data_IF_177402437693
#
_entry.id   IF_177402437693
#
_cell.length_a   1.000
_cell.length_b   1.000
_cell.length_c   1.000
_cell.angle_alpha   90.00
_cell.angle_beta   90.00
_cell.angle_gamma   90.00
#
_symmetry.space_group_name_H-M   'P 1'
#
loop_
_entity.id
_entity.type
_entity.pdbx_description
1 polymer ?
#
# COMPACT_ATOMS: atom_id res chain seq x y z
N UNK A 1 -25.02 15.27 -13.18
CA UNK A 1 -25.64 14.48 -11.88
C UNK A 1 -24.32 15.35 -10.68
N UNK A 2 -24.97 15.56 -9.20
CA UNK A 2 -23.80 16.18 -8.98
C UNK A 2 -23.92 15.47 -7.44
N UNK A 3 -22.60 15.06 -7.62
CA UNK A 3 -21.93 14.77 -6.36
C UNK A 3 -22.02 15.38 -5.33
N UNK A 4 -22.43 14.89 -3.56
CA UNK A 4 -22.54 15.39 -2.64
C UNK A 4 -21.06 14.53 -1.53
N UNK A 5 -20.28 15.67 -1.16
CA UNK A 5 -19.29 15.25 -0.20
C UNK A 5 -20.36 14.87 1.16
N UNK A 6 -20.63 14.30 2.17
CA UNK A 6 -21.25 13.69 3.61
C UNK A 6 -20.15 14.02 3.92
N UNK A 7 -18.70 13.61 4.45
CA UNK A 7 -17.83 13.75 5.09
C UNK A 7 -16.36 13.81 5.01
N UNK A 8 -15.28 13.70 5.57
CA UNK A 8 -14.01 13.43 5.48
C UNK A 8 -13.80 12.68 6.91
N UNK A 9 -13.43 11.81 6.64
CA UNK A 9 -12.77 10.83 7.96
C UNK A 9 -10.99 11.04 7.58
N UNK A 10 -10.16 11.09 9.01
CA UNK A 10 -9.06 10.41 8.76
C UNK A 10 -8.90 9.10 9.44
N UNK A 11 -7.83 7.53 8.70
CA UNK A 11 -7.75 6.84 9.44
C UNK A 11 -6.54 6.41 9.70
N UNK A 12 -5.69 6.15 11.17
CA UNK A 12 -4.82 5.60 11.29
C UNK A 12 -5.17 3.69 10.79
N UNK A 13 -4.23 3.13 10.22
CA UNK A 13 -4.71 2.02 9.48
C UNK A 13 -2.74 1.21 9.68
N UNK A 14 -2.70 0.67 10.66
CA UNK A 14 -1.16 0.05 10.80
C UNK A 14 -1.50 -1.54 11.45
N UNK A 15 -1.02 -2.35 10.69
CA UNK A 15 -1.53 -4.29 10.68
C UNK A 15 -2.86 -4.09 11.02
N UNK A 16 -3.64 -4.87 11.98
CA UNK A 16 -4.69 -4.76 13.16
C UNK A 16 -5.08 -3.80 13.36
N UNK A 17 -4.50 -2.86 13.69
CA UNK A 17 -4.90 -1.49 14.06
C UNK A 17 -5.51 -0.69 13.25
N UNK A 18 -7.25 -0.63 13.24
CA UNK A 18 -7.77 0.64 12.44
C UNK A 18 -8.61 1.35 13.20
N UNK A 19 -8.25 2.26 13.42
CA UNK A 19 -9.08 4.18 14.11
C UNK A 19 -9.12 5.13 12.86
N UNK A 20 -10.42 4.75 13.17
CA UNK A 20 -11.31 6.29 11.98
C UNK A 20 -11.43 7.06 12.89
N UNK A 21 -11.60 8.90 12.42
CA UNK A 21 -11.78 9.44 12.93
C UNK A 21 -12.26 10.84 11.87
N UNK A 22 -13.63 10.91 12.20
CA UNK A 22 -14.28 11.86 11.54
C UNK A 22 -13.78 13.27 11.65
N UNK A 23 -13.56 14.73 10.59
CA UNK A 23 -13.47 15.69 10.96
C UNK A 23 -14.66 16.39 11.10
N UNK A 24 -14.44 17.21 12.30
CA UNK A 24 -15.59 18.63 12.78
C UNK A 24 -15.52 19.52 11.02
N UNK A 25 -16.80 19.01 10.22
CA UNK A 25 -16.72 20.19 8.93
C UNK A 25 -18.34 20.59 8.78
N UNK A 26 -18.79 21.49 8.21
CA UNK A 26 -19.94 22.29 8.04
C UNK A 26 -20.22 22.24 6.41
N UNK A 27 -21.23 21.88 6.21
CA UNK A 27 -21.86 21.68 4.85
C UNK A 27 -20.84 22.36 3.62
N UNK A 28 -21.14 23.79 4.20
CA UNK A 28 -19.93 24.29 3.33
C UNK A 28 -18.67 24.05 3.09
N UNK A 29 -18.13 23.79 4.35
CA UNK A 29 -16.39 23.34 4.27
C UNK A 29 -16.39 21.80 3.16
N UNK A 30 -17.60 21.13 3.29
CA UNK A 30 -17.75 19.81 2.53
C UNK A 30 -17.87 20.66 0.88
N UNK A 31 -18.47 21.21 0.40
CA UNK A 31 -19.17 21.88 -0.51
C UNK A 31 -17.62 22.03 -1.07
N UNK A 32 -16.91 23.21 -0.64
CA UNK A 32 -15.44 23.65 -1.30
C UNK A 32 -14.42 22.50 -1.54
N UNK A 33 -14.35 21.39 -0.61
CA UNK A 33 -13.67 20.47 -0.16
C UNK A 33 -13.97 19.72 -1.48
N UNK A 34 -15.03 19.70 -1.73
CA UNK A 34 -15.75 18.68 -3.32
C UNK A 34 -14.81 19.08 -4.40
N UNK A 35 -15.02 20.08 -4.79
CA UNK A 35 -14.19 21.01 -5.65
C UNK A 35 -13.45 20.95 -5.80
N UNK A 36 -12.36 20.84 -4.61
CA UNK A 36 -10.92 20.75 -4.79
C UNK A 36 -10.48 19.49 -5.22
N UNK A 37 -11.54 18.00 -4.94
CA UNK A 37 -10.94 16.85 -5.25
C UNK A 37 -10.82 16.63 -6.64
N UNK A 38 -9.77 16.18 -7.13
CA UNK A 38 -9.41 15.52 -8.13
C UNK A 38 -9.80 13.89 -8.36
N UNK A 39 -10.92 13.73 -8.72
CA UNK A 39 -11.26 12.44 -8.39
C UNK A 39 -10.66 11.46 -9.84
N UNK A 40 -10.29 10.06 -9.80
CA UNK A 40 -9.97 9.02 -10.70
C UNK A 40 -11.29 9.18 -12.22
N UNK A 41 -10.74 9.18 -13.00
CA UNK A 41 -11.43 8.18 -14.47
C UNK A 41 -11.54 7.78 -14.59
N UNK A 42 -12.74 6.81 -14.24
CA UNK A 42 -13.19 5.30 -14.38
C UNK A 42 -12.68 4.24 -15.02
N UNK A 43 -12.77 4.94 -16.59
CA UNK A 43 -13.15 4.63 -17.97
C UNK A 43 -12.17 3.53 -18.30
N UNK A 44 -11.34 3.06 -17.58
CA UNK A 44 -10.35 2.35 -18.01
C UNK A 44 -9.94 0.94 -16.92
N UNK A 45 -10.98 0.96 -16.11
CA UNK A 45 -10.42 -0.33 -15.02
C UNK A 45 -11.65 -1.92 -15.64
N UNK A 46 -10.66 -2.86 -15.82
CA UNK A 46 -11.21 -3.94 -16.14
C UNK A 46 -11.75 -5.02 -14.85
N UNK A 47 -12.89 -4.76 -15.48
CA UNK A 47 -13.93 -5.71 -14.12
C UNK A 47 -13.01 -7.14 -14.09
N UNK A 48 -13.40 -7.70 -12.79
CA UNK A 48 -12.51 -8.89 -12.47
C UNK A 48 -13.69 -9.52 -11.76
N UNK A 49 -14.02 -10.77 -12.46
CA UNK A 49 -14.92 -12.12 -11.32
C UNK A 49 -14.30 -12.97 -10.08
N UNK A 50 -12.80 -12.98 -10.46
CA UNK A 50 -12.06 -13.60 -9.73
C UNK A 50 -10.54 -13.47 -9.69
N UNK A 51 -10.10 -12.83 -8.53
CA UNK A 51 -8.90 -12.90 -8.24
C UNK A 51 -7.70 -14.09 -8.30
N UNK A 52 -8.31 -15.38 -8.54
CA UNK A 52 -7.11 -16.61 -8.30
C UNK A 52 -6.65 -16.31 -9.87
N UNK A 53 -6.77 -15.63 -10.57
CA UNK A 53 -6.02 -15.62 -12.14
C UNK A 53 -4.80 -14.25 -11.92
N UNK A 54 -4.62 -13.79 -10.65
CA UNK A 54 -3.33 -12.81 -10.81
C UNK A 54 -1.83 -13.10 -11.09
N UNK A 55 -1.32 -12.56 -12.73
CA UNK A 55 -0.28 -11.65 -12.87
C UNK A 55 -1.01 -10.62 -12.57
N UNK A 56 -0.88 -9.94 -10.92
CA UNK A 56 -0.60 -8.73 -10.35
C UNK A 56 -1.08 -7.90 -11.35
N UNK A 57 -2.67 -7.34 -11.88
CA UNK A 57 -2.75 -6.39 -12.41
C UNK A 57 -3.06 -5.12 -11.51
N UNK A 58 -2.30 -3.85 -11.86
CA UNK A 58 -2.13 -2.61 -10.90
C UNK A 58 -3.20 -2.09 -10.50
N UNK A 59 -4.85 -1.92 -11.55
CA UNK A 59 -6.01 -1.98 -11.14
C UNK A 59 -6.77 -2.52 -12.00
N UNK A 60 -8.25 -2.61 -11.12
CA UNK A 60 -9.00 -3.09 -11.87
C UNK A 60 -10.62 -3.05 -10.91
N UNK A 61 -11.71 -3.39 -11.27
CA UNK A 61 -13.09 -2.81 -10.46
C UNK A 61 -13.61 -4.80 -10.25
N UNK A 62 -14.64 -4.37 -9.15
CA UNK A 62 -15.28 -5.81 -8.95
C UNK A 62 -16.44 -5.06 -8.85
N UNK A 63 -17.55 -5.47 -10.03
CA UNK A 63 -19.19 -4.57 -9.55
C UNK A 63 -20.20 -5.21 -8.67
N UNK A 64 -19.59 -6.35 -8.25
CA UNK A 64 -20.85 -7.24 -7.34
C UNK A 64 -19.56 -8.19 -6.26
N UNK A 65 -19.24 -7.28 -5.62
CA UNK A 65 -18.15 -7.34 -4.36
C UNK A 65 -19.01 -8.10 -3.33
N UNK A 66 -18.84 -10.15 -2.98
CA UNK A 66 -19.50 -10.70 -2.38
C UNK A 66 -18.15 -11.19 -1.14
N UNK A 67 -18.76 -11.49 0.01
CA UNK A 67 -17.82 -12.11 1.10
C UNK A 67 -16.69 -13.12 0.90
N UNK A 68 -16.68 -13.69 0.33
CA UNK A 68 -15.76 -14.61 -0.04
C UNK A 68 -14.67 -14.07 -0.83
N UNK A 69 -14.75 -12.53 -1.25
CA UNK A 69 -13.94 -11.69 -1.57
C UNK A 69 -13.10 -10.73 -0.77
N UNK A 70 -11.86 -10.91 -0.33
CA UNK A 70 -11.22 -10.49 0.61
C UNK A 70 -11.11 -8.76 0.63
N UNK A 71 -11.09 -8.02 -0.42
CA UNK A 71 -11.74 -6.64 -0.53
C UNK A 71 -13.14 -6.34 0.27
N UNK A 72 -14.12 -7.36 0.57
CA UNK A 72 -14.99 -7.20 1.11
C UNK A 72 -14.88 -6.71 2.47
N UNK A 73 -13.93 -7.30 3.13
CA UNK A 73 -13.34 -5.96 4.59
C UNK A 73 -13.59 -4.82 4.48
N UNK A 74 -13.31 -4.22 3.61
CA UNK A 74 -13.44 -2.70 2.76
C UNK A 74 -15.15 -2.09 3.27
N UNK A 75 -16.35 -3.26 3.08
CA UNK A 75 -17.45 -2.78 3.60
C UNK A 75 -17.36 -2.46 5.10
N UNK A 76 -16.82 -2.85 5.78
CA UNK A 76 -17.16 -2.62 7.19
C UNK A 76 -16.63 -1.20 7.59
N UNK A 77 -16.06 -0.43 7.01
CA UNK A 77 -15.92 1.19 6.54
C UNK A 77 -17.44 1.93 6.83
N UNK A 78 -18.40 0.71 5.93
CA UNK A 78 -19.94 1.65 6.25
C UNK A 78 -20.47 1.68 7.46
N UNK A 79 -19.90 0.47 7.93
CA UNK A 79 -20.52 0.26 9.59
C UNK A 79 -19.91 0.94 10.66
N UNK A 80 -19.29 2.23 10.14
CA UNK A 80 -18.95 2.68 11.63
C UNK A 80 -19.52 4.03 11.43
N UNK A 81 -19.94 4.33 12.82
CA UNK A 81 -20.74 5.24 13.09
C UNK A 81 -20.02 6.65 13.28
N UNK A 82 -19.58 7.44 12.26
CA UNK A 82 -18.71 8.70 12.15
C UNK A 82 -19.58 9.53 12.78
N UNK A 83 -20.76 9.45 13.71
CA UNK A 83 -21.39 10.63 14.38
C UNK A 83 -20.75 10.63 15.58
N UNK A 84 -20.83 9.16 16.15
CA UNK A 84 -19.70 8.99 17.50
C UNK A 84 -18.61 9.82 17.97
N UNK A 85 -19.18 10.26 19.41
CA UNK A 85 -18.11 11.53 19.98
C UNK A 85 -16.47 10.74 19.46
N UNK A 86 -16.91 9.35 20.29
CA UNK A 86 -15.11 8.62 19.89
C UNK A 86 -15.29 8.51 18.61
N UNK A 87 -15.74 8.72 17.91
CA UNK A 87 -15.00 8.63 16.08
C UNK A 87 -15.03 9.97 15.53
N UNK A 88 -14.87 11.23 16.52
CA UNK A 88 -15.20 12.10 15.90
C UNK A 88 -13.37 13.14 16.73
N UNK A 89 -12.58 13.67 15.47
CA UNK A 89 -11.51 14.52 16.24
C UNK A 89 -12.13 15.51 16.45
N UNK A 90 -12.00 15.77 18.19
CA UNK A 90 -12.25 16.82 18.71
C UNK A 90 -11.39 18.07 18.49
N UNK A 91 -10.18 17.49 18.60
CA UNK A 91 -8.98 18.94 18.05
C UNK A 91 -7.97 18.45 17.12
N UNK A 92 -7.69 19.09 16.04
CA UNK A 92 -6.04 18.90 15.51
C UNK A 92 -4.94 18.39 16.61
N UNK A 93 -5.17 19.07 17.76
CA UNK A 93 -3.98 18.43 18.59
C UNK A 93 -4.12 16.85 19.30
N UNK A 94 -4.88 16.16 18.50
CA UNK A 94 -5.40 14.73 18.74
C UNK A 94 -4.02 13.94 18.06
N UNK A 95 -3.59 14.68 16.86
CA UNK A 95 -2.92 14.26 15.72
C UNK A 95 -1.48 14.65 16.12
N UNK A 96 -0.75 13.77 16.69
CA UNK A 96 0.51 14.11 17.30
C UNK A 96 1.73 13.11 16.38
N UNK A 97 2.78 13.54 15.24
CA UNK A 97 3.69 12.63 14.31
C UNK A 97 4.69 12.68 15.61
N UNK A 98 4.84 12.74 16.83
CA UNK A 98 6.14 12.82 17.25
C UNK A 98 5.92 11.73 18.96
N UNK A 99 4.36 12.02 19.50
CA UNK A 99 3.97 11.38 20.55
C UNK A 99 3.17 10.08 20.51
N UNK A 100 2.83 9.37 21.50
CA UNK A 100 1.76 8.25 21.10
C UNK A 100 0.55 8.40 21.12
N UNK A 101 0.05 9.32 19.98
CA UNK A 101 -1.45 9.86 19.33
C UNK A 101 -1.82 9.47 18.33
N UNK A 102 -2.80 10.03 17.79
CA UNK A 102 -3.21 9.62 16.42
C UNK A 102 -2.63 10.20 15.11
N UNK A 103 -2.14 8.82 14.64
CA UNK A 103 -1.30 8.94 13.21
C UNK A 103 -1.85 8.58 12.16
N UNK A 104 -2.98 9.72 11.80
CA UNK A 104 -3.75 9.45 10.62
C UNK A 104 -2.82 9.06 9.10
N UNK A 105 -2.77 7.97 8.41
CA UNK A 105 -2.02 7.95 7.50
C UNK A 105 -2.95 7.42 6.19
N UNK A 106 -4.25 7.66 6.31
CA UNK A 106 -4.98 7.49 5.21
C UNK A 106 -6.47 8.49 5.14
N UNK A 107 -6.88 8.97 4.16
CA UNK A 107 -7.96 9.86 4.43
C UNK A 107 -9.30 9.04 3.99
N UNK A 108 -10.27 9.45 4.43
CA UNK A 108 -11.71 8.73 3.80
C UNK A 108 -12.53 9.35 3.37
N UNK A 109 -13.26 9.97 1.93
CA UNK A 109 -14.21 10.98 1.39
C UNK A 109 -15.36 10.02 1.11
N UNK A 110 -16.16 10.53 2.22
CA UNK A 110 -17.69 9.57 2.35
C UNK A 110 -18.65 10.68 1.48
N UNK A 111 -18.69 9.95 0.15
CA UNK A 111 -19.48 10.72 -1.18
C UNK A 111 -20.93 10.09 -1.40
N UNK A 112 -22.02 10.58 -2.04
CA UNK A 112 -23.09 10.29 -2.49
C UNK A 112 -23.73 10.93 -3.83
N UNK A 113 -23.65 9.92 -4.68
CA UNK A 113 -24.13 10.02 -5.77
C UNK A 113 -25.19 9.59 -6.06
N UNK A 114 -27.02 9.82 -6.30
CA UNK A 114 -27.75 9.94 -6.62
C UNK A 114 -27.87 8.31 -5.76
N UNK A 115 -28.57 7.10 -5.16
CA UNK A 115 -28.65 6.39 -4.80
C UNK A 115 -27.59 5.10 -4.47
N UNK A 116 -26.24 5.96 -4.84
CA UNK A 116 -24.84 5.00 -4.29
C UNK A 116 -23.90 5.82 -3.53
N UNK A 117 -23.48 5.21 -2.37
CA UNK A 117 -22.77 5.42 -1.15
C UNK A 117 -21.51 5.22 -1.76
N UNK A 118 -20.29 6.19 -1.71
CA UNK A 118 -18.88 5.74 -1.95
C UNK A 118 -18.13 6.41 -0.61
N UNK A 119 -17.35 5.40 -0.55
CA UNK A 119 -15.41 6.13 0.04
C UNK A 119 -14.49 5.95 -0.48
N UNK A 120 -14.20 7.11 -0.84
CA UNK A 120 -12.71 7.36 -1.99
C UNK A 120 -11.72 7.32 -0.62
N UNK A 121 -10.55 5.96 -0.98
CA UNK A 121 -9.26 6.26 -0.01
C UNK A 121 -8.28 6.44 -0.87
N UNK A 122 -7.37 7.37 0.13
CA UNK A 122 -6.49 8.67 0.08
C UNK A 122 -5.30 8.44 0.96
N UNK A 123 -4.06 8.07 0.67
CA UNK A 123 -2.80 7.64 0.87
C UNK A 123 -2.47 9.08 1.88
N UNK A 124 -2.40 9.74 3.02
CA UNK A 124 -1.47 10.74 3.66
C UNK A 124 -0.25 10.76 3.21
N UNK A 125 0.55 11.39 2.33
CA UNK A 125 1.59 11.54 2.63
C UNK A 125 2.66 12.27 4.19
N UNK A 126 3.46 11.11 4.87
CA UNK A 126 3.97 11.00 6.10
C UNK A 126 4.26 12.57 6.38
N UNK A 127 4.98 13.33 5.17
CA UNK A 127 5.98 15.04 5.14
C UNK A 127 4.66 15.83 5.33
N UNK A 128 3.33 15.76 4.95
CA UNK A 128 2.77 16.97 5.09
C UNK A 128 1.67 17.29 5.54
N UNK A 129 1.07 16.38 6.80
CA UNK A 129 0.55 16.00 7.48
C UNK A 129 -0.07 17.49 8.48
N UNK A 130 0.99 18.24 8.89
CA UNK A 130 1.05 19.54 9.82
C UNK A 130 2.13 20.09 9.35
N UNK A 131 1.37 21.34 8.87
CA UNK A 131 2.25 22.29 8.59
C UNK A 131 2.13 23.56 8.84
N UNK A 132 3.45 24.20 9.65
CA UNK A 132 2.95 25.48 10.81
C UNK A 132 3.07 26.31 9.43
N UNK A 133 2.26 27.46 9.49
CA UNK A 133 1.98 28.29 9.10
C UNK A 133 1.78 28.16 7.93
N UNK A 134 0.48 27.44 7.37
CA UNK A 134 -0.10 28.11 6.41
C UNK A 134 -1.40 28.84 6.77
N UNK A 135 -1.88 29.88 6.02
CA UNK A 135 -3.19 30.55 5.88
C UNK A 135 -3.73 29.70 4.87
N UNK A 136 -4.66 28.04 5.46
CA UNK A 136 -5.39 27.89 4.29
C UNK A 136 -6.62 28.16 4.53
N UNK A 137 -7.47 28.94 3.76
CA UNK A 137 -8.15 29.75 3.05
C UNK A 137 -9.37 28.48 3.62
N UNK A 138 -9.82 28.64 4.60
CA UNK A 138 -11.52 28.44 4.68
C UNK A 138 -12.27 30.00 5.39
N UNK A 139 -12.54 30.56 4.57
CA UNK A 139 -13.37 31.99 4.56
C UNK A 139 -14.57 32.12 5.33
N UNK A 140 -14.43 31.94 6.72
CA UNK A 140 -15.35 32.91 7.64
C UNK A 140 -15.23 32.54 8.88
N UNK A 141 -14.09 32.95 9.57
CA UNK A 141 -14.30 33.04 11.22
C UNK A 141 -15.37 34.58 11.48
N UNK A 142 -16.87 34.95 11.17
CA UNK A 142 -16.98 36.11 11.42
C UNK A 142 -17.35 36.25 13.17
N UNK A 143 -16.56 36.44 13.76
CA UNK A 143 -16.59 37.00 15.16
C UNK A 143 -17.12 38.31 14.94
N UNK A 144 -18.69 38.93 15.42
CA UNK A 144 -19.08 40.17 15.60
C UNK A 144 -18.24 40.92 16.90
N UNK A 145 -17.81 41.88 16.77
CA UNK A 145 -17.55 42.60 18.22
C UNK A 145 -17.40 44.01 17.41
N UNK A 146 -18.90 44.73 18.14
CA UNK A 146 -19.20 46.21 18.00
C UNK A 146 -18.40 47.05 18.31
N UNK A 147 -17.66 48.11 18.16
CA UNK A 147 -18.74 49.44 17.42
C UNK A 147 -17.93 50.12 16.96
N UNK A 148 -18.89 50.94 15.80
CA UNK A 148 -18.45 52.13 14.89
C UNK A 148 -16.83 51.84 13.91
N UNK A 149 -16.84 51.87 12.71
CA UNK A 149 -16.03 52.67 11.73
C UNK A 149 -14.04 51.52 11.34
N UNK A 150 -14.32 50.38 11.36
CA UNK A 150 -13.26 50.29 9.95
C UNK A 150 -13.19 48.65 10.17
N UNK A 151 -13.65 48.11 9.21
CA UNK A 151 -13.71 46.53 8.89
C UNK A 151 -12.05 46.36 8.63
N UNK A 152 -11.29 46.07 9.70
CA UNK A 152 -10.18 45.73 9.25
C UNK A 152 -9.99 44.24 9.46
N UNK A 153 -9.93 43.54 8.11
CA UNK A 153 -9.53 41.99 8.38
C UNK A 153 -8.46 41.38 8.95
N UNK A 154 -7.99 41.58 10.31
CA UNK A 154 -7.29 40.87 10.77
C UNK A 154 -7.31 39.10 10.36
N UNK A 155 -6.48 38.69 9.32
CA UNK A 155 -5.95 37.22 9.43
C UNK A 155 -5.16 36.46 11.02
N UNK A 156 -5.72 35.70 11.45
CA UNK A 156 -4.95 35.54 12.38
C UNK A 156 -4.54 34.30 12.02
N UNK A 157 -2.91 33.72 11.81
CA UNK A 157 -2.55 32.72 11.64
C UNK A 157 -3.08 31.37 12.47
N UNK A 158 -2.84 30.56 11.78
CA UNK A 158 -3.74 29.39 11.84
C UNK A 158 -1.94 28.38 12.36
N UNK A 159 -1.49 28.69 13.75
CA UNK A 159 -0.40 27.78 14.14
C UNK A 159 0.18 26.70 14.16
N UNK A 160 -1.62 25.60 13.69
CA UNK A 160 -0.95 24.37 12.88
C UNK A 160 -2.19 24.10 12.12
N UNK A 161 -2.24 23.35 10.54
CA UNK A 161 -2.95 23.15 9.64
C UNK A 161 -2.95 21.71 9.37
N UNK A 162 -3.99 21.23 9.00
CA UNK A 162 -3.53 19.70 7.66
C UNK A 162 -3.76 19.96 7.10
N UNK A 163 -2.94 19.72 5.63
CA UNK A 163 -3.05 19.61 4.51
C UNK A 163 -3.61 18.48 3.97
N UNK A 164 -5.08 18.48 3.60
CA UNK A 164 -6.07 16.84 2.83
C UNK A 164 -5.26 16.65 1.28
N UNK A 165 -5.15 15.41 1.06
CA UNK A 165 -4.64 14.79 -0.05
C UNK A 165 -5.81 15.35 -1.22
N UNK A 166 -5.88 15.83 -2.10
CA UNK A 166 -6.82 16.22 -3.16
C UNK A 166 -6.73 15.16 -4.63
N UNK A 167 -5.88 14.43 -4.91
CA UNK A 167 -5.65 13.33 -5.67
C UNK A 167 -4.68 12.25 -4.85
N UNK A 168 -4.39 11.05 -5.85
CA UNK A 168 -3.99 10.06 -5.34
C UNK A 168 -4.54 8.44 -4.83
N UNK A 169 -6.11 8.79 -5.16
CA UNK A 169 -6.86 7.88 -4.77
C UNK A 169 -6.25 6.47 -5.47
N UNK A 170 -6.33 5.32 -3.94
CA UNK A 170 -5.48 4.29 -4.23
C UNK A 170 -7.14 2.50 -3.97
N UNK A 171 -8.39 3.28 -3.75
CA UNK A 171 -9.39 2.39 -4.27
C UNK A 171 -10.53 3.18 -3.92
N UNK A 172 -11.57 2.96 -4.56
CA UNK A 172 -13.42 3.35 -3.77
C UNK A 172 -14.12 2.00 -3.61
N UNK A 173 -15.01 2.29 -2.20
CA UNK A 173 -15.72 1.28 -1.94
C UNK A 173 -17.06 1.79 -2.37
N UNK A 174 -17.86 0.97 -2.67
CA UNK A 174 -19.48 1.49 -3.15
C UNK A 174 -20.55 0.71 -2.36
N UNK A 175 -21.61 1.39 -2.07
CA UNK A 175 -23.12 0.84 -1.72
C UNK A 175 -24.21 1.39 -2.39
N UNK A 176 -24.66 0.66 -3.38
CA UNK A 176 -25.74 1.04 -3.42
C UNK A 176 -27.36 0.59 -2.51
N UNK A 177 -28.54 1.00 -2.89
CA UNK A 177 -29.70 1.09 -1.45
C UNK A 177 -30.04 -0.14 -1.75
N UNK A 178 -29.83 -1.09 -3.09
CA UNK A 178 -30.20 -2.59 -2.88
C UNK A 178 -29.22 -3.81 -1.67
N UNK A 179 -28.35 -2.39 -0.94
CA UNK A 179 -26.87 -3.23 -0.48
C UNK A 179 -25.87 -4.25 -1.39
N UNK A 180 -26.35 -4.10 -2.67
CA UNK A 180 -25.01 -4.52 -3.49
C UNK A 180 -23.62 -3.85 -3.34
N UNK A 181 -22.55 -4.74 -3.17
CA UNK A 181 -20.99 -3.81 -2.45
C UNK A 181 -20.63 -4.15 -4.45
N UNK A 182 -19.69 -2.82 -4.53
CA UNK A 182 -18.62 -3.18 -5.51
C UNK A 182 -17.20 -2.31 -5.22
N UNK A 183 -16.51 -2.33 -5.53
CA UNK A 183 -15.23 -2.04 -5.67
C UNK A 183 -14.04 -1.48 -6.67
N UNK A 184 -13.92 -0.33 -6.69
CA UNK A 184 -12.80 0.30 -8.22
C UNK A 184 -11.29 0.02 -7.29
N UNK A 185 -10.61 -0.55 -7.60
CA UNK A 185 -9.12 -0.38 -7.11
C UNK A 185 -7.94 0.14 -8.25
N UNK A 186 -7.49 1.27 -7.48
CA UNK A 186 -6.29 2.01 -8.35
C UNK A 186 -5.26 1.34 -8.00
N UNK A 187 -4.65 1.24 -7.19
CA UNK A 187 -3.27 0.83 -6.66
C UNK A 187 -3.49 -0.38 -6.04
N UNK A 188 -3.37 -1.26 -6.33
CA UNK A 188 -3.41 -2.89 -5.51
C UNK A 188 -2.53 -3.03 -4.65
N UNK A 189 -1.43 -2.84 -4.94
CA UNK A 189 0.06 -3.22 -3.90
C UNK A 189 -0.36 -2.04 -2.71
N UNK A 190 -0.80 -0.76 -2.88
CA UNK A 190 -0.80 0.09 -1.81
C UNK A 190 -2.63 -0.08 -1.00
N UNK A 191 -3.21 -0.53 -1.79
CA UNK A 191 -4.80 -0.69 -0.64
C UNK A 191 -5.11 -2.26 -0.31
N UNK A 192 -3.96 -3.10 -0.54
CA UNK A 192 -3.47 -4.08 0.14
C UNK A 192 -2.63 -4.13 1.23
N UNK A 193 -1.94 -3.42 1.16
CA UNK A 193 -1.05 -2.95 2.49
C UNK A 193 -1.15 -2.09 3.63
N UNK A 194 -2.15 -1.18 2.95
CA UNK A 194 -2.77 -0.19 3.70
C UNK A 194 -3.80 -1.00 4.52
N UNK A 195 -4.96 -1.92 4.35
CA UNK A 195 -5.95 -2.76 5.18
C UNK A 195 -5.39 -4.34 5.44
N UNK A 196 -4.20 -4.25 5.26
CA UNK A 196 -3.95 -5.74 5.32
C UNK A 196 -4.34 -6.78 5.11
N UNK A 197 -4.64 -7.00 3.80
CA UNK A 197 -5.26 -8.13 3.33
C UNK A 197 -4.36 -9.01 2.77
N UNK A 198 -3.82 -9.73 4.20
CA UNK A 198 -2.94 -10.52 4.07
C UNK A 198 -2.81 -12.00 3.36
N UNK A 199 -4.43 -12.75 3.39
CA UNK A 199 -3.99 -13.49 2.12
C UNK A 199 -4.29 -13.31 0.78
N UNK A 200 -4.11 -12.09 0.60
CA UNK A 200 -3.89 -11.71 -1.26
C UNK A 200 -2.41 -11.41 -1.27
N UNK A 201 -1.53 -10.85 0.13
CA UNK A 201 -0.59 -10.61 -0.36
C UNK A 201 0.28 -12.23 0.03
N UNK A 202 -0.34 -12.99 0.07
CA UNK A 202 0.00 -14.70 0.53
C UNK A 202 -0.08 -15.39 -0.76
N UNK A 203 -1.29 -14.72 -1.21
CA UNK A 203 -1.89 -15.45 -2.69
C UNK A 203 -1.17 -15.06 -4.07
N UNK A 204 -0.88 -13.67 -4.00
CA UNK A 204 0.42 -13.40 -4.84
C UNK A 204 1.60 -14.06 -4.54
N UNK A 205 2.20 -14.17 -3.54
CA UNK A 205 3.61 -14.35 -3.83
C UNK A 205 3.34 -15.88 -4.24
N UNK A 206 2.18 -16.99 -3.75
CA UNK A 206 1.99 -17.99 -4.37
C UNK A 206 2.36 -18.27 -6.27
N UNK A 207 1.23 -17.10 -6.44
CA UNK A 207 1.30 -17.14 -7.71
C UNK A 207 3.26 -16.43 -8.51
N UNK A 208 3.99 -15.63 -7.77
CA UNK A 208 4.93 -15.38 -8.56
C UNK A 208 6.11 -16.03 -8.27
N UNK A 209 5.95 -17.55 -7.40
CA UNK A 209 6.57 -18.46 -7.35
C UNK A 209 6.41 -19.59 -8.41
N UNK A 210 5.04 -19.47 -8.44
CA UNK A 210 4.72 -20.25 -9.73
C UNK A 210 5.34 -20.27 -11.30
N UNK A 211 5.48 -18.57 -11.18
CA UNK A 211 5.93 -17.91 -12.68
C UNK A 211 7.41 -18.21 -12.72
N UNK A 212 8.15 -18.41 -11.56
CA UNK A 212 9.33 -18.60 -11.66
C UNK A 212 9.65 -20.23 -12.57
N UNK A 213 8.87 -20.82 -12.29
CA UNK A 213 9.19 -22.34 -12.55
C UNK A 213 8.27 -22.41 -13.84
N UNK A 214 8.17 -21.17 -14.73
CA UNK A 214 7.17 -21.18 -15.97
C UNK A 214 8.04 -21.45 -17.10
N UNK A 215 7.98 -22.24 -17.87
CA UNK A 215 9.25 -22.75 -18.77
C UNK A 215 9.56 -21.84 -20.24
N UNK A 216 8.42 -21.15 -20.47
CA UNK A 216 7.82 -19.87 -21.33
C UNK A 216 8.20 -18.80 -21.42
N UNK A 217 7.72 -18.09 -22.11
CA UNK A 217 8.18 -16.27 -22.18
C UNK A 217 7.31 -15.65 -21.57
N UNK A 218 6.30 -16.59 -20.84
CA UNK A 218 5.45 -15.58 -19.32
C UNK A 218 6.04 -16.10 -17.94
N UNK A 219 7.19 -16.69 -18.19
CA UNK A 219 7.61 -16.96 -16.61
C UNK A 219 9.19 -15.59 -16.52
N UNK A 220 9.05 -15.79 -15.44
CA UNK A 220 9.76 -15.00 -14.51
C UNK A 220 11.55 -14.74 -14.64
N UNK A 221 12.11 -14.29 -15.85
CA UNK A 221 13.62 -14.09 -15.62
C UNK A 221 14.22 -12.95 -15.11
N UNK A 222 15.54 -13.28 -14.11
CA UNK A 222 15.93 -12.50 -13.55
C UNK A 222 17.70 -12.01 -14.35
N UNK A 223 18.15 -10.99 -14.00
CA UNK A 223 19.38 -10.49 -14.28
C UNK A 223 18.89 -9.52 -15.99
N UNK A 224 19.94 -9.00 -16.63
CA UNK A 224 19.59 -7.88 -17.91
C UNK A 224 20.17 -9.24 -18.59
N UNK A 225 20.43 -10.79 -18.43
CA UNK A 225 20.80 -11.68 -19.30
C UNK A 225 20.21 -12.72 -19.54
N UNK A 226 18.91 -12.51 -18.57
CA UNK A 226 17.38 -13.38 -19.19
C UNK A 226 17.82 -14.84 -18.33
N UNK A 227 18.07 -14.67 -16.82
CA UNK A 227 19.09 -16.20 -16.41
C UNK A 227 17.08 -16.57 -15.62
N UNK A 228 17.17 -17.97 -16.03
CA UNK A 228 15.66 -18.77 -15.82
C UNK A 228 16.30 -19.20 -14.40
N UNK A 229 15.26 -18.78 -13.12
CA UNK A 229 15.11 -19.59 -12.17
C UNK A 229 14.15 -20.77 -12.26
N UNK A 230 14.88 -21.77 -11.05
CA UNK A 230 14.00 -23.27 -11.14
C UNK A 230 13.94 -23.58 -9.29
N UNK A 231 12.67 -23.09 -8.81
CA UNK A 231 12.11 -23.81 -7.81
C UNK A 231 11.88 -24.87 -7.34
N UNK A 232 13.05 -25.94 -6.31
CA UNK A 232 12.60 -27.38 -7.17
C UNK A 232 11.61 -28.16 -5.99
N UNK A 233 11.42 -27.95 -5.23
CA UNK A 233 9.84 -27.86 -4.11
C UNK A 233 8.95 -26.89 -3.94
N UNK A 234 7.83 -26.50 -5.27
CA UNK A 234 7.43 -25.46 -5.28
C UNK A 234 6.45 -25.55 -3.85
N UNK A 235 5.97 -26.56 -3.15
CA UNK A 235 4.51 -26.62 -2.02
C UNK A 235 5.54 -26.39 -0.75
N UNK A 236 6.95 -27.09 -0.91
CA UNK A 236 7.27 -26.88 1.00
C UNK A 236 7.64 -25.56 0.83
N UNK A 237 8.46 -24.65 -0.41
CA UNK A 237 8.39 -23.16 -0.91
C UNK A 237 7.54 -22.44 -0.48
N UNK A 238 6.19 -22.91 -0.84
CA UNK A 238 5.00 -22.09 -0.72
C UNK A 238 4.59 -22.05 1.08
N UNK A 239 4.65 -23.09 1.62
CA UNK A 239 4.78 -23.68 3.06
C UNK A 239 5.13 -22.39 4.04
N UNK A 240 7.07 -22.08 3.66
CA UNK A 240 7.29 -21.50 4.48
C UNK A 240 6.71 -20.02 4.13
N UNK A 241 6.77 -19.68 2.54
CA UNK A 241 6.34 -17.97 2.81
C UNK A 241 5.06 -17.91 2.86
N UNK A 242 4.21 -18.59 3.45
CA UNK A 242 3.13 -18.13 3.77
C UNK A 242 3.02 -18.76 4.97
N UNK A 243 3.57 -18.93 6.28
CA UNK A 243 4.18 -18.77 7.17
C UNK A 243 5.03 -17.64 7.83
N UNK A 244 5.33 -16.73 6.37
CA UNK A 244 6.23 -15.53 7.23
C UNK A 244 5.96 -14.99 5.94
N UNK A 245 5.17 -13.63 6.85
CA UNK A 245 4.29 -12.90 5.98
C UNK A 245 5.39 -11.99 5.59
N UNK A 246 6.70 -11.67 6.30
CA UNK A 246 7.78 -11.08 5.62
C UNK A 246 7.94 -10.99 4.19
N UNK A 247 7.83 -12.38 4.05
CA UNK A 247 8.53 -12.89 2.94
C UNK A 247 7.61 -13.19 1.62
N UNK A 248 6.03 -13.04 2.50
CA UNK A 248 5.02 -12.86 1.46
C UNK A 248 5.08 -11.64 0.65
N UNK A 249 5.37 -10.78 1.71
CA UNK A 249 5.02 -8.99 1.52
C UNK A 249 5.99 -8.43 -0.09
N UNK A 250 7.31 -9.21 -0.01
CA UNK A 250 8.54 -9.23 -0.69
C UNK A 250 8.09 -9.73 -1.73
N UNK A 251 7.96 -11.03 -1.51
CA UNK A 251 7.38 -11.75 -2.99
C UNK A 251 6.82 -11.24 -3.86
N UNK A 252 5.18 -10.98 -3.27
CA UNK A 252 4.14 -10.38 -3.74
C UNK A 252 4.45 -8.84 -4.52
N UNK A 253 5.07 -8.55 -4.02
CA UNK A 253 5.50 -7.26 -4.95
C UNK A 253 6.49 -7.00 -6.32
N UNK A 254 7.19 -8.23 -6.05
CA UNK A 254 8.34 -8.94 -7.61
C UNK A 254 6.97 -8.52 -8.56
N UNK A 255 7.45 -7.89 -9.50
CA UNK A 255 7.49 -7.62 -10.96
C UNK A 255 7.85 -8.16 -12.36
N UNK A 256 9.00 -8.27 -11.79
CA UNK A 256 9.85 -9.57 -13.13
C UNK A 256 10.51 -7.99 -13.76
N UNK A 257 10.05 -6.86 -13.79
CA UNK A 257 10.42 -5.66 -14.71
C UNK A 257 11.59 -5.01 -14.46
N UNK A 258 12.45 -4.32 -15.62
CA UNK A 258 13.96 -4.10 -15.33
C UNK A 258 14.26 -2.73 -14.62
N UNK A 259 12.81 -2.35 -13.96
CA UNK A 259 13.41 -1.22 -12.59
C UNK A 259 13.70 -1.82 -11.48
N UNK A 260 13.94 -3.28 -11.10
CA UNK A 260 14.25 -3.84 -10.29
C UNK A 260 15.51 -3.69 -10.37
N UNK A 261 16.66 -4.16 -9.21
CA UNK A 261 18.10 -3.92 -9.22
C UNK A 261 18.52 -5.49 -9.64
N UNK A 262 17.99 -6.64 -9.21
CA UNK A 262 18.14 -7.57 -10.22
C UNK A 262 17.83 -8.21 -11.74
N UNK A 263 17.02 -7.32 -11.96
CA UNK A 263 17.24 -7.09 -13.25
C UNK A 263 18.38 -6.54 -14.07
N UNK A 264 18.84 -5.74 -13.75
CA UNK A 264 19.46 -4.91 -14.16
C UNK A 264 21.20 -5.35 -14.51
N UNK A 265 21.09 -6.15 -12.98
CA UNK A 265 22.97 -6.54 -13.14
C UNK A 265 23.08 -7.95 -14.26
N UNK A 266 24.16 -8.43 -14.38
CA UNK A 266 24.62 -9.25 -15.10
C UNK A 266 24.30 -10.59 -14.38
N UNK A 267 24.33 -11.57 -15.20
CA UNK A 267 24.93 -13.11 -14.38
C UNK A 267 25.76 -12.93 -13.23
N UNK A 268 26.87 -12.62 -14.06
CA UNK A 268 28.22 -12.48 -13.66
C UNK A 268 28.41 -11.65 -12.28
N UNK A 269 27.39 -10.54 -12.22
CA UNK A 269 27.33 -9.53 -11.30
C UNK A 269 26.48 -10.59 -9.56
N UNK A 270 25.22 -11.53 -10.46
CA UNK A 270 24.68 -12.23 -9.40
C UNK A 270 25.77 -13.38 -8.99
N UNK A 271 26.74 -13.95 -9.62
CA UNK A 271 27.05 -14.97 -9.47
C UNK A 271 28.30 -14.31 -8.24
N UNK A 272 28.93 -13.25 -8.74
CA UNK A 272 29.66 -12.46 -7.60
C UNK A 272 28.97 -12.10 -6.41
N UNK A 273 27.65 -11.67 -6.40
CA UNK A 273 27.03 -11.63 -5.37
C UNK A 273 27.06 -12.83 -4.28
N UNK A 274 26.09 -14.16 -4.91
CA UNK A 274 26.43 -15.55 -4.24
C UNK A 274 27.28 -15.65 -3.60
N UNK A 275 28.83 -15.63 -4.53
CA UNK A 275 30.04 -15.74 -4.03
C UNK A 275 30.94 -15.47 -2.89
N UNK A 276 30.18 -13.86 -2.94
CA UNK A 276 30.47 -13.39 -2.17
C UNK A 276 29.76 -13.35 -0.39
N UNK A 277 28.09 -13.84 -0.44
CA UNK A 277 27.47 -14.65 0.46
C UNK A 277 28.38 -15.52 1.35
N UNK A 278 28.33 -16.71 0.09
CA UNK A 278 29.09 -18.45 0.73
C UNK A 278 30.62 -17.54 1.41
N UNK A 279 31.48 -16.38 1.16
CA UNK A 279 32.29 -16.16 1.95
C UNK A 279 32.49 -15.43 2.80
N UNK A 280 31.35 -14.63 3.47
CA UNK A 280 30.84 -14.58 5.09
C UNK A 280 30.24 -15.61 5.75
N UNK A 281 29.61 -16.92 4.74
CA UNK A 281 28.89 -17.50 6.01
C UNK A 281 29.55 -18.07 7.41
N UNK A 282 30.95 -17.82 7.66
CA UNK A 282 31.47 -18.56 8.73
C UNK A 282 32.11 -16.94 9.58
N UNK A 283 31.22 -15.53 9.30
CA UNK A 283 31.18 -14.14 10.09
C UNK A 283 30.63 -14.44 11.47
N UNK A 284 31.06 -14.58 12.61
CA UNK A 284 30.14 -14.00 13.88
C UNK A 284 28.72 -13.51 13.84
N UNK A 285 29.00 -12.29 13.27
CA UNK A 285 27.68 -11.51 13.04
C UNK A 285 26.43 -12.14 11.74
N UNK A 286 26.39 -12.82 11.35
CA UNK A 286 25.91 -13.79 9.92
C UNK A 286 24.97 -15.07 10.45
N UNK A 287 23.61 -14.82 9.79
CA UNK A 287 22.59 -15.91 10.40
C UNK A 287 22.14 -16.46 9.60
N UNK A 288 23.06 -17.00 8.54
CA UNK A 288 23.14 -17.60 7.15
C UNK A 288 24.11 -18.84 6.87
N UNK A 289 23.30 -19.57 6.69
CA UNK A 289 24.69 -21.16 6.22
C UNK A 289 24.84 -20.70 4.70
N UNK A 290 25.73 -21.98 4.36
CA UNK A 290 26.09 -21.95 3.21
C UNK A 290 24.56 -22.75 2.13
N UNK A 291 23.67 -23.61 3.37
CA UNK A 291 22.86 -24.08 2.42
C UNK A 291 21.58 -23.32 2.50
N UNK A 292 21.60 -22.33 2.63
CA UNK A 292 20.57 -20.90 2.74
C UNK A 292 21.11 -20.38 1.47
N UNK A 293 21.90 -20.26 0.66
CA UNK A 293 22.08 -19.83 -0.43
C UNK A 293 22.11 -20.37 -1.79
N UNK A 294 21.24 -19.73 -2.94
CA UNK A 294 20.98 -20.50 -3.65
C UNK A 294 22.15 -20.44 -4.94
N UNK A 295 22.38 -21.28 -5.70
CA UNK A 295 23.57 -22.32 -6.55
C UNK A 295 23.07 -21.47 -8.15
N UNK A 296 24.02 -21.29 -8.87
CA UNK A 296 23.53 -21.90 -10.36
C UNK A 296 24.16 -22.75 -10.66
N UNK A 297 23.07 -23.42 -11.67
CA UNK A 297 23.64 -24.80 -12.03
C UNK A 297 24.48 -24.97 -13.33
N UNK A 298 24.91 -25.68 -14.08
CA UNK A 298 25.72 -26.10 -14.90
C UNK A 298 25.01 -26.00 -15.97
N UNK A 299 23.71 -25.98 -16.15
CA UNK A 299 23.01 -25.44 -17.79
C UNK A 299 22.57 -23.67 -17.44
N UNK A 300 22.75 -23.19 -16.03
CA UNK A 300 23.09 -22.07 -16.40
C UNK A 300 21.81 -21.56 -15.62
N UNK A 301 20.89 -21.42 -14.85
CA UNK A 301 20.08 -21.18 -14.26
C UNK A 301 19.81 -20.99 -12.28
N UNK A 302 19.90 -20.48 -12.26
CA UNK A 302 19.70 -20.21 -10.41
C UNK A 302 18.64 -21.17 -9.94
N UNK A 303 19.07 -21.77 -9.67
CA UNK A 303 18.45 -22.99 -7.96
C UNK A 303 17.91 -23.04 -7.11
N UNK A 304 16.78 -22.65 -6.78
CA UNK A 304 16.14 -22.48 -5.08
C UNK A 304 15.71 -23.44 -4.49
N UNK A 305 16.07 -24.04 -3.54
CA UNK A 305 15.39 -25.32 -2.76
C UNK A 305 14.67 -24.17 -1.93
N UNK A 306 13.63 -24.81 -1.22
CA UNK A 306 12.84 -24.03 0.14
C UNK A 306 13.28 -23.32 0.88
N UNK A 307 14.84 -24.00 1.12
CA UNK A 307 15.67 -23.53 2.22
C UNK A 307 15.85 -22.39 1.86
N UNK A 308 16.31 -22.29 0.64
CA UNK A 308 17.06 -20.75 0.38
C UNK A 308 16.22 -19.81 -0.12
N UNK A 309 14.82 -20.39 -0.29
CA UNK A 309 13.87 -19.04 -0.20
C UNK A 309 14.17 -17.87 0.71
N UNK A 310 14.33 -17.39 1.62
CA UNK A 310 15.00 -16.47 2.50
C UNK A 310 16.04 -15.19 1.76
N UNK A 311 16.96 -15.97 1.06
CA UNK A 311 18.36 -15.55 0.21
C UNK A 311 17.53 -15.05 -0.88
N UNK A 312 17.09 -15.52 -1.76
CA UNK A 312 16.64 -15.76 -2.92
C UNK A 312 15.65 -14.47 -2.95
N UNK A 313 14.52 -14.41 -1.82
CA UNK A 313 13.63 -13.07 -1.62
C UNK A 313 14.33 -12.24 -1.38
N UNK A 314 15.43 -11.92 -0.87
CA UNK A 314 16.21 -10.87 -0.10
C UNK A 314 17.02 -10.37 -1.41
N UNK A 315 17.31 -11.17 -2.69
CA UNK A 315 18.20 -10.71 -3.82
C UNK A 315 17.05 -10.26 -4.49
N UNK A 316 15.59 -10.54 -4.42
CA UNK A 316 14.72 -9.71 -5.84
C UNK A 316 14.33 -8.55 -4.73
N UNK A 317 14.62 -8.10 -3.65
CA UNK A 317 14.66 -6.81 -3.26
C UNK A 317 15.70 -6.14 -3.52
N UNK A 318 15.82 -4.26 -3.81
CA UNK A 318 16.38 -3.62 -4.71
C UNK A 318 17.37 -3.45 -3.82
N UNK A 319 17.00 -3.05 -2.24
CA UNK A 319 17.96 -2.17 -1.48
C UNK A 319 19.20 -3.61 -0.94
N UNK A 320 18.57 -4.81 -1.45
CA UNK A 320 19.73 -5.83 -0.81
C UNK A 320 20.03 -5.79 -1.31
N UNK A 321 19.99 -5.94 -2.76
CA UNK A 321 21.06 -6.36 -3.91
C UNK A 321 21.91 -5.50 -4.15
N UNK A 322 21.80 -3.87 -4.25
CA UNK A 322 22.68 -3.21 -3.88
C UNK A 322 23.46 -2.98 -3.34
N UNK A 323 23.20 -3.36 -2.10
CA UNK A 323 23.68 -3.40 -0.40
C UNK A 323 24.97 -4.66 -0.57
N UNK A 324 24.48 -5.44 -1.09
CA UNK A 324 25.51 -7.31 -1.13
C UNK A 324 26.31 -6.85 -2.06
N UNK A 325 26.04 -5.83 -3.69
CA UNK A 325 26.71 -5.31 -5.13
C UNK A 325 27.96 -4.29 -4.37
N UNK A 326 27.43 -3.62 -3.15
CA UNK A 326 28.69 -2.38 -2.48
C UNK A 326 29.24 -2.91 -1.25
N UNK A 327 29.04 -4.16 -0.77
CA UNK A 327 29.97 -4.54 0.78
C UNK A 327 29.38 -4.33 2.05
N UNK A 328 27.45 -3.95 1.83
CA UNK A 328 27.04 -4.12 2.92
C UNK A 328 26.20 -5.50 3.05
N UNK A 329 26.24 -6.11 4.09
CA UNK A 329 25.43 -7.59 4.20
C UNK A 329 24.82 -7.56 5.24
N UNK A 330 23.82 -7.03 5.21
CA UNK A 330 22.54 -7.03 6.00
C UNK A 330 21.11 -8.15 5.58
N UNK A 331 21.08 -8.89 5.77
CA UNK A 331 19.99 -9.64 4.95
C UNK A 331 18.97 -10.33 5.92
N UNK A 332 17.53 -9.58 5.58
CA UNK A 332 16.36 -9.70 6.32
C UNK A 332 15.67 -11.13 6.08
N UNK A 333 14.87 -11.57 7.27
CA UNK A 333 14.03 -12.62 7.41
C UNK A 333 15.06 -13.92 7.99
N UNK A 334 15.85 -13.60 8.82
CA UNK A 334 16.41 -14.91 9.83
C UNK A 334 15.80 -14.69 10.98
N UNK A 335 15.16 -13.70 11.50
CA UNK A 335 14.68 -13.47 12.76
C UNK A 335 13.24 -14.37 13.23
#
# INVERSE_FOLDING_TARGET
MSRELLRVVLGEVAGEKQVFKSLLTTNDDLAVLLELLEFPNNTKLKEQENLKIFDTPNKFQISDLKDDNPYFELVKLFDIDYLKKENKLQSIDEIDNKRDGFTPNIVLYYCKENNVQSIYLVPIGIKKLLVKNKAMFYQKVLKRIGVEDSIKLELTPVDKGLELPREGFIGKISKSTSQKYSIEVYDVLKLDSYFALESHIVSYAKNKLHRFNTPDNTGYKITKDKLDVEITDISATIDIVEKNLRLSKALSQYTGHGNRAINRVSKESLQNAIERLLAHVDDEEIVYTAEDIPTISLDGKLIVSPQQIKIFTALLDNKIVEKILTNDIELPYFD
#
